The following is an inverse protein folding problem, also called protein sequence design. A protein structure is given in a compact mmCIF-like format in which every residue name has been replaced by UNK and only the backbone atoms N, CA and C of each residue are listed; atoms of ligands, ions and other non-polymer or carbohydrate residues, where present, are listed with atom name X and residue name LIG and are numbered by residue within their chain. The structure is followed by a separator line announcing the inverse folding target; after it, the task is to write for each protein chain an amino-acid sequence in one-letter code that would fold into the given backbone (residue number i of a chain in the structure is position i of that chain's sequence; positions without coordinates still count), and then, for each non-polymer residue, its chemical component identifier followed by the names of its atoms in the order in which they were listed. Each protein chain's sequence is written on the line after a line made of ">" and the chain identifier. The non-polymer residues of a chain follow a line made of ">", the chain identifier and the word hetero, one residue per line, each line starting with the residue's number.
data_IF_785537736692
#
_entry.id   IF_785537736692
#
_cell.length_a   1.000
_cell.length_b   1.000
_cell.length_c   1.000
_cell.angle_alpha   90.00
_cell.angle_beta   90.00
_cell.angle_gamma   90.00
#
_symmetry.space_group_name_H-M   'P 1'
#
loop_
_entity.id
_entity.type
_entity.pdbx_description
1 polymer ?
#
# COMPACT_ATOMS: atom_id res chain seq x y z
N UNK A 1 5.86 3.26 -1.80
CA UNK A 1 4.99 2.21 -1.31
C UNK A 1 6.69 1.73 -0.83
N UNK A 2 7.13 1.01 0.79
CA UNK A 2 7.91 -0.14 0.65
C UNK A 2 8.02 -1.19 0.17
N UNK A 3 9.02 -2.00 -0.46
CA UNK A 3 9.05 -3.66 -0.30
C UNK A 3 9.36 -3.91 1.28
N UNK A 4 7.95 -4.66 2.09
CA UNK A 4 8.61 -5.01 3.47
C UNK A 4 9.39 -6.37 3.40
N UNK A 5 9.28 -7.02 2.43
CA UNK A 5 9.77 -8.42 2.08
C UNK A 5 11.07 -8.62 2.17
N UNK A 6 11.61 -9.52 2.63
CA UNK A 6 12.98 -9.33 2.65
C UNK A 6 13.66 -10.02 1.35
N UNK A 7 15.23 -9.51 1.41
CA UNK A 7 15.79 -9.49 0.26
C UNK A 7 15.56 -10.52 -0.91
N UNK A 8 15.46 -11.68 0.12
CA UNK A 8 15.88 -13.15 -0.48
C UNK A 8 14.15 -13.74 -0.30
N UNK A 9 13.06 -13.13 -0.60
CA UNK A 9 11.98 -13.76 -0.48
C UNK A 9 11.69 -13.62 -2.03
N UNK A 10 11.18 -15.35 -2.48
CA UNK A 10 11.05 -15.60 -3.81
C UNK A 10 10.30 -15.01 -4.51
N UNK A 11 9.74 -13.77 -4.49
CA UNK A 11 8.75 -13.39 -4.48
C UNK A 11 8.70 -11.36 -4.64
N UNK A 12 9.37 -11.04 -4.95
CA UNK A 12 9.36 -9.53 -4.48
C UNK A 12 7.84 -8.84 -5.09
N UNK A 13 7.64 -7.53 -4.03
CA UNK A 13 5.95 -6.49 -4.68
C UNK A 13 6.79 -6.22 -5.60
N UNK A 14 7.79 -5.60 -6.14
CA UNK A 14 7.64 -5.37 -7.25
C UNK A 14 7.61 -6.21 -8.56
N UNK A 15 7.55 -7.29 -8.25
CA UNK A 15 7.08 -8.44 -9.43
C UNK A 15 5.13 -9.00 -9.49
N UNK A 16 4.82 -8.64 -8.05
CA UNK A 16 3.77 -9.38 -7.70
C UNK A 16 2.75 -7.88 -7.80
N UNK A 17 2.63 -7.13 -7.39
CA UNK A 17 1.73 -6.08 -7.55
C UNK A 17 1.47 -6.04 -8.79
N UNK A 18 2.41 -5.79 -9.77
CA UNK A 18 1.46 -5.62 -11.34
C UNK A 18 0.22 -6.41 -11.60
N UNK A 19 0.50 -8.00 -11.32
CA UNK A 19 -0.69 -8.59 -11.31
C UNK A 19 -1.94 -8.11 -9.83
N UNK A 20 -1.64 -7.54 -9.78
CA UNK A 20 -2.56 -7.02 -8.60
C UNK A 20 -3.59 -5.87 -9.03
N UNK A 21 -2.93 -5.39 -10.02
CA UNK A 21 -4.16 -3.73 -10.98
C UNK A 21 -3.12 -2.75 -10.31
N UNK A 22 -1.79 -2.95 -9.49
CA UNK A 22 -1.08 -1.50 -9.44
C UNK A 22 0.15 -0.84 -10.21
N UNK A 23 0.18 -0.23 -10.56
CA UNK A 23 1.07 0.37 -11.48
C UNK A 23 2.23 0.93 -10.61
N UNK A 24 3.12 -0.10 -10.95
CA UNK A 24 4.51 0.10 -10.31
C UNK A 24 5.47 0.32 -11.10
N UNK A 25 6.78 1.19 -10.66
CA UNK A 25 7.68 1.21 -10.94
C UNK A 25 9.22 1.30 -9.70
N UNK A 26 10.24 0.41 -10.46
CA UNK A 26 11.25 0.52 -8.81
C UNK A 26 13.03 0.53 -10.45
N UNK A 27 13.84 1.12 -9.72
CA UNK A 27 15.15 1.12 -10.87
C UNK A 27 15.53 -0.40 -10.85
N UNK A 28 16.04 -0.82 -12.12
CA UNK A 28 16.65 -2.21 -11.98
C UNK A 28 17.88 -2.01 -12.59
N UNK A 29 19.18 -3.00 -12.08
CA UNK A 29 20.21 -3.14 -12.37
C UNK A 29 20.48 -4.59 -12.68
N UNK A 30 21.33 -4.59 -14.03
CA UNK A 30 21.61 -5.92 -14.06
C UNK A 30 22.73 -6.30 -13.37
N UNK A 31 22.81 -7.44 -12.70
CA UNK A 31 23.59 -8.27 -11.76
C UNK A 31 24.04 -9.35 -11.75
N UNK A 32 25.47 -10.15 -12.04
CA UNK A 32 25.90 -11.91 -11.58
C UNK A 32 25.48 -11.96 -10.58
N UNK A 33 24.98 -12.93 -10.54
CA UNK A 33 23.92 -13.45 -9.02
C UNK A 33 24.73 -15.18 -9.55
N UNK A 34 25.07 -15.79 -8.02
CA UNK A 34 24.86 -17.15 -7.91
C UNK A 34 23.72 -17.84 -7.86
N UNK A 35 22.90 -18.13 -8.72
CA UNK A 35 21.79 -19.50 -8.54
C UNK A 35 22.15 -20.89 -8.46
N UNK A 36 21.64 -21.67 -7.75
CA UNK A 36 22.09 -23.28 -7.62
C UNK A 36 23.66 -23.66 -7.76
N UNK A 37 24.04 -22.59 -7.65
CA UNK A 37 25.90 -23.03 -8.27
C UNK A 37 26.01 -22.58 -9.63
N UNK A 38 25.34 -22.09 -10.09
CA UNK A 38 25.42 -21.12 -11.48
C UNK A 38 25.03 -19.91 -11.80
N UNK A 39 26.72 -18.75 -12.46
CA UNK A 39 26.39 -17.19 -12.59
C UNK A 39 24.94 -17.26 -13.14
N UNK A 40 24.41 -16.09 -12.83
CA UNK A 40 22.90 -15.97 -13.90
C UNK A 40 22.89 -14.45 -13.48
N UNK A 41 22.89 -13.78 -15.05
CA UNK A 41 22.47 -12.35 -15.27
C UNK A 41 20.88 -12.00 -14.43
N UNK A 42 21.08 -11.34 -13.54
CA UNK A 42 19.61 -10.95 -13.15
C UNK A 42 19.07 -9.57 -13.01
N UNK A 43 18.31 -9.11 -13.38
CA UNK A 43 17.53 -7.86 -13.08
C UNK A 43 16.95 -7.55 -11.97
N UNK A 44 17.57 -6.62 -11.07
CA UNK A 44 17.58 -6.32 -9.71
C UNK A 44 17.21 -5.43 -9.30
N UNK A 45 16.47 -4.91 -8.20
CA UNK A 45 16.84 -3.52 -7.77
C UNK A 45 17.35 -3.11 -7.25
N UNK A 46 18.00 -1.45 -7.55
CA UNK A 46 19.10 -0.40 -7.02
C UNK A 46 18.62 -0.44 -5.84
N UNK A 47 17.40 -0.32 -5.41
CA UNK A 47 17.24 0.25 -3.92
C UNK A 47 15.98 -1.10 -3.59
N UNK A 48 16.45 -1.82 -2.58
CA UNK A 48 15.64 -2.88 -2.35
C UNK A 48 14.09 -2.71 -1.77
N UNK A 49 13.89 -2.07 -1.10
CA UNK A 49 13.17 -1.75 -0.11
C UNK A 49 12.10 -0.79 -0.78
N UNK A 50 12.55 0.27 -2.11
CA UNK A 50 12.02 1.16 -2.56
C UNK A 50 11.17 0.69 -3.48
N UNK A 51 9.74 1.25 -3.50
CA UNK A 51 8.85 1.10 -4.53
C UNK A 51 8.52 2.47 -5.09
N UNK A 52 8.13 2.33 -5.50
CA UNK A 52 7.08 3.55 -6.61
C UNK A 52 5.67 3.19 -7.08
N UNK A 53 4.87 3.70 -6.83
CA UNK A 53 3.29 3.19 -6.89
C UNK A 53 2.35 4.12 -7.08
N UNK A 54 1.68 4.01 -8.23
CA UNK A 54 1.17 5.34 -8.99
C UNK A 54 -0.48 4.66 -8.42
N UNK A 55 -1.11 5.84 -7.15
CA UNK A 55 -2.64 5.73 -7.06
C UNK A 55 -3.35 7.48 -6.72
N UNK A 56 -4.19 7.29 -7.22
CA UNK A 56 -5.12 8.02 -6.88
C UNK A 56 -5.57 8.45 -5.52
N UNK A 57 -5.29 9.40 -5.05
CA UNK A 57 -5.65 9.74 -3.62
C UNK A 57 -7.84 10.23 -3.86
N UNK A 58 -8.72 9.14 -3.56
CA UNK A 58 -9.51 9.39 -3.10
C UNK A 58 -9.83 10.55 -1.92
N UNK A 59 -10.51 11.48 -2.55
CA UNK A 59 -10.80 12.62 -1.53
C UNK A 59 -12.21 11.61 -0.33
N UNK A 60 -12.15 11.71 0.72
CA UNK A 60 -12.56 10.72 1.80
C UNK A 60 -13.76 11.87 2.30
N UNK A 61 -14.89 11.89 1.76
CA UNK A 61 -16.00 12.85 1.96
C UNK A 61 -16.56 12.26 3.31
N UNK A 62 -15.56 12.97 4.35
CA UNK A 62 -16.17 13.15 5.82
C UNK A 62 -17.96 13.99 5.82
N UNK A 63 -18.56 12.84 5.36
CA UNK A 63 -19.90 13.36 6.13
C UNK A 63 -20.51 13.73 7.57
N UNK A 64 -20.43 14.86 8.02
CA UNK A 64 -20.35 14.93 9.10
C UNK A 64 -22.07 14.68 9.60
N UNK A 65 -21.96 13.57 10.75
CA UNK A 65 -23.54 12.94 10.70
C UNK A 65 -24.25 13.95 11.93
N UNK A 66 -24.95 14.87 11.44
CA UNK A 66 -25.24 16.00 11.77
C UNK A 66 -26.47 14.94 12.97
N UNK A 67 -26.62 14.92 14.24
CA UNK A 67 -26.94 14.23 14.93
C UNK A 67 -28.40 14.99 15.63
N UNK A 68 -29.34 14.77 15.52
CA UNK A 68 -30.50 15.33 15.73
C UNK A 68 -30.63 15.55 17.16
N UNK A 69 -30.16 16.14 17.87
CA UNK A 69 -30.01 16.32 19.84
C UNK A 69 -31.27 16.85 19.79
N UNK A 70 -32.05 15.97 20.71
CA UNK A 70 -33.06 16.39 21.73
C UNK A 70 -34.31 17.21 21.40
N UNK A 71 -35.67 16.51 21.64
CA UNK A 71 -36.75 17.12 22.01
C UNK A 71 -37.18 15.94 22.95
N UNK A 72 -36.57 16.45 24.76
CA UNK A 72 -37.41 15.83 25.82
C UNK A 72 -38.13 17.30 26.78
N UNK A 73 -39.45 17.15 26.23
CA UNK A 73 -39.89 18.27 26.76
C UNK A 73 -41.24 17.76 27.87
N UNK A 74 -40.40 18.19 29.08
CA UNK A 74 -40.56 18.92 30.30
C UNK A 74 -42.05 18.00 30.62
N UNK A 75 -42.08 17.59 31.69
CA UNK A 75 -42.92 17.14 33.07
C UNK A 75 -43.75 18.18 33.39
N UNK A 76 -44.74 18.65 33.59
CA UNK A 76 -45.56 19.15 33.93
C UNK A 76 -45.94 19.20 35.45
N UNK A 77 -45.74 19.54 36.42
CA UNK A 77 -45.94 19.39 38.02
C UNK A 77 -46.25 20.63 38.44
N UNK A 78 -47.09 20.65 39.17
CA UNK A 78 -47.37 21.98 40.24
C UNK A 78 -48.77 22.72 39.31
N UNK A 79 -49.80 23.34 39.81
CA UNK A 79 -50.39 23.17 41.43
C UNK A 79 -51.73 22.57 41.32
#
# INVERSE_FOLDING_TARGET
>A
MRDLKRPNALSPAWKTLPGMGFEVFTPLRTRIVMRKGVPVREALPVVNDLLFVSAKRMAHAIMYNSGSRGRSGINRHLA
#
